data_IF_689050435275
#
_entry.id   IF_689050435275
#
_cell.length_a   1.000
_cell.length_b   1.000
_cell.length_c   1.000
_cell.angle_alpha   90.00
_cell.angle_beta   90.00
_cell.angle_gamma   90.00
#
_symmetry.space_group_name_H-M   'P 1'
#
loop_
_entity.id
_entity.type
_entity.pdbx_description
1 polymer ?
#
# COMPACT_ATOMS: atom_id res chain seq x y z
N UNK A 1 19.69 -50.51 -1.59
CA UNK A 1 19.04 -49.16 0.01
C UNK A 1 18.18 -48.14 -0.88
N UNK A 2 17.30 -47.66 -1.73
CA UNK A 2 16.83 -46.69 -2.23
C UNK A 2 16.24 -45.57 -1.21
N UNK A 3 17.01 -44.66 -0.97
CA UNK A 3 16.36 -44.00 -0.14
C UNK A 3 15.21 -43.12 -1.00
N UNK A 4 14.14 -43.14 -0.51
CA UNK A 4 12.27 -42.94 -0.57
C UNK A 4 12.50 -41.17 -0.17
N UNK A 5 12.84 -40.37 -0.93
CA UNK A 5 12.65 -39.05 -0.76
C UNK A 5 11.41 -38.46 0.03
N UNK A 6 11.41 -38.20 0.81
CA UNK A 6 10.50 -37.35 1.83
C UNK A 6 9.74 -36.35 1.01
N UNK A 7 8.10 -36.40 0.39
CA UNK A 7 7.82 -35.68 -0.40
C UNK A 7 7.31 -34.56 0.56
N UNK A 8 7.65 -33.60 0.94
CA UNK A 8 7.22 -32.52 1.97
C UNK A 8 6.19 -32.28 1.30
N UNK A 9 4.84 -32.37 2.19
CA UNK A 9 3.35 -31.40 1.67
C UNK A 9 3.67 -30.32 1.26
N UNK A 10 3.30 -29.99 -0.19
CA UNK A 10 2.97 -28.62 -0.31
C UNK A 10 2.55 -27.61 0.60
N UNK A 11 3.32 -26.85 0.60
CA UNK A 11 2.69 -25.41 1.97
C UNK A 11 1.99 -24.78 1.48
N UNK A 12 0.88 -24.82 1.93
CA UNK A 12 -0.44 -24.38 1.08
C UNK A 12 0.20 -22.89 0.73
N UNK A 13 0.03 -22.31 -0.27
CA UNK A 13 0.40 -21.67 -1.50
C UNK A 13 0.05 -19.97 -0.33
N UNK A 14 -1.13 -20.31 0.16
CA UNK A 14 -2.22 -19.33 0.81
C UNK A 14 -1.53 -19.09 2.37
N UNK A 15 -0.35 -20.28 2.43
CA UNK A 15 0.11 -19.55 3.89
C UNK A 15 1.42 -18.86 3.67
N UNK A 16 1.60 -18.27 2.52
CA UNK A 16 2.69 -17.35 2.38
C UNK A 16 2.27 -15.95 2.17
N UNK A 17 2.67 -15.03 3.17
CA UNK A 17 2.13 -13.42 3.25
C UNK A 17 1.97 -12.76 1.73
N UNK A 18 3.68 -13.02 1.17
CA UNK A 18 3.72 -12.50 -0.58
C UNK A 18 3.17 -13.32 -1.61
N UNK A 19 2.61 -14.30 -0.98
CA UNK A 19 0.98 -14.80 -2.11
C UNK A 19 -0.07 -13.76 -2.05
N UNK A 20 -0.51 -14.13 -0.96
CA UNK A 20 -2.07 -13.30 -0.53
C UNK A 20 -1.90 -11.51 -1.09
N UNK A 21 -0.75 -11.06 -0.53
CA UNK A 21 -0.07 -9.57 -1.01
C UNK A 21 -0.38 -9.69 -2.67
N UNK A 22 0.29 -10.49 -3.54
CA UNK A 22 0.35 -10.38 -4.66
C UNK A 22 -1.08 -10.98 -5.45
N UNK A 23 -1.76 -11.72 -5.04
CA UNK A 23 -3.36 -12.17 -5.05
C UNK A 23 -4.13 -10.89 -5.28
N UNK A 24 -3.65 -9.89 -4.17
CA UNK A 24 -4.58 -8.69 -3.54
C UNK A 24 -4.32 -7.98 -5.18
N UNK A 25 -2.91 -7.40 -4.95
CA UNK A 25 -2.44 -6.68 -6.17
C UNK A 25 -3.02 -6.79 -7.76
N UNK A 26 -3.82 -8.23 -7.65
CA UNK A 26 -4.21 -8.77 -9.08
C UNK A 26 -5.77 -8.14 -8.81
N UNK A 27 -6.57 -7.90 -7.99
CA UNK A 27 -8.11 -7.71 -7.99
C UNK A 27 -8.06 -6.21 -8.44
N UNK A 28 -8.50 -6.10 -9.63
CA UNK A 28 -9.46 -4.62 -9.85
C UNK A 28 -10.45 -4.14 -8.64
N UNK A 29 -10.95 -5.54 -8.42
CA UNK A 29 -12.85 -5.16 -7.56
C UNK A 29 -12.63 -5.40 -6.45
N UNK A 30 -13.03 -3.86 -5.69
CA UNK A 30 -13.04 -4.05 -4.48
C UNK A 30 -13.59 -4.93 -3.49
N UNK A 31 -14.95 -5.30 -4.05
CA UNK A 31 -15.17 -6.47 -3.54
C UNK A 31 -14.30 -7.53 -3.15
N UNK A 32 -13.91 -7.72 -4.86
CA UNK A 32 -13.36 -9.11 -4.66
C UNK A 32 -12.33 -9.10 -3.67
N UNK A 33 -11.25 -7.83 -3.34
CA UNK A 33 -10.25 -7.84 -2.34
C UNK A 33 -10.72 -7.78 -0.80
N UNK A 34 -11.66 -7.23 -0.76
CA UNK A 34 -12.57 -7.61 0.48
C UNK A 34 -13.00 -8.89 0.37
N UNK A 35 -13.40 -9.67 -0.33
CA UNK A 35 -14.11 -10.57 0.36
C UNK A 35 -12.87 -11.79 -0.14
N UNK A 36 -11.66 -11.61 -0.68
CA UNK A 36 -11.08 -12.27 -0.65
C UNK A 36 -10.12 -12.15 1.02
N UNK A 37 -9.94 -11.19 1.46
CA UNK A 37 -9.29 -10.56 3.07
C UNK A 37 -10.68 -11.30 3.59
N UNK A 38 -11.15 -11.41 4.20
CA UNK A 38 -12.37 -11.85 4.86
C UNK A 38 -12.58 -13.19 4.64
N UNK A 39 -11.89 -14.22 3.61
CA UNK A 39 -12.22 -15.04 3.47
C UNK A 39 -10.86 -15.83 4.15
N UNK A 40 -9.41 -14.97 4.28
CA UNK A 40 -8.44 -15.62 4.99
C UNK A 40 -8.59 -16.20 6.60
N UNK A 41 -8.41 -17.32 7.43
CA UNK A 41 -8.53 -17.28 8.38
C UNK A 41 -7.84 -17.08 9.24
N UNK A 42 -6.66 -16.38 8.93
CA UNK A 42 -5.91 -15.14 9.43
C UNK A 42 -5.33 -14.09 8.87
N UNK A 43 -5.53 -12.94 9.34
CA UNK A 43 -5.26 -11.42 8.65
C UNK A 43 -3.96 -10.81 10.16
N UNK A 44 -2.74 -10.53 9.44
CA UNK A 44 -1.98 -9.59 10.58
C UNK A 44 -1.03 -9.01 9.65
N UNK A 45 -1.17 -7.82 10.68
CA UNK A 45 -0.42 -6.62 10.31
C UNK A 45 -0.90 -5.99 8.90
N UNK A 46 -0.32 -6.07 7.89
CA UNK A 46 -0.41 -5.12 6.98
C UNK A 46 -1.75 -5.47 5.99
N UNK A 47 -2.07 -6.64 5.71
CA UNK A 47 -3.37 -7.07 5.34
C UNK A 47 -4.63 -7.18 6.45
N UNK A 48 -4.22 -7.11 7.71
CA UNK A 48 -5.54 -6.64 8.13
C UNK A 48 -5.54 -5.00 8.59
N UNK A 49 -4.36 -4.42 8.49
CA UNK A 49 -4.60 -2.67 8.25
C UNK A 49 -5.59 -2.54 7.11
N UNK A 50 -4.90 -3.12 6.03
CA UNK A 50 -5.67 -3.37 4.83
C UNK A 50 -7.28 -3.44 4.49
N UNK A 51 -7.34 -4.25 5.55
CA UNK A 51 -9.31 -4.75 5.17
C UNK A 51 -9.65 -3.86 6.36
N UNK A 52 -9.10 -3.46 7.42
CA UNK A 52 -9.54 -2.43 8.06
C UNK A 52 -10.24 -0.93 7.16
N UNK A 53 -8.78 -0.51 6.61
CA UNK A 53 -8.75 0.77 6.05
C UNK A 53 -9.81 0.91 4.92
N UNK A 54 -10.12 -0.63 4.41
CA UNK A 54 -11.49 -0.44 3.03
C UNK A 54 -12.96 -0.62 3.66
N UNK A 55 -12.95 -1.25 4.67
CA UNK A 55 -14.37 -1.01 5.40
C UNK A 55 -14.12 0.24 6.38
N UNK A 56 -13.49 0.72 6.68
CA UNK A 56 -13.69 2.00 7.69
C UNK A 56 -13.59 3.55 6.71
N UNK A 57 -12.85 3.39 5.37
CA UNK A 57 -12.56 5.00 5.19
C UNK A 57 -13.32 4.66 3.66
N UNK A 58 -14.23 4.94 3.69
CA UNK A 58 -15.06 5.34 2.00
C UNK A 58 -14.58 6.10 1.00
N UNK A 59 -13.41 6.97 1.61
CA UNK A 59 -12.47 7.64 0.40
C UNK A 59 -11.40 6.75 -0.36
N UNK A 60 -11.16 5.50 0.79
CA UNK A 60 -10.29 5.10 0.04
C UNK A 60 -10.93 3.64 -0.76
N UNK A 61 -12.36 3.72 -0.12
CA UNK A 61 -13.19 2.50 -1.44
C UNK A 61 -13.31 2.66 -2.29
N UNK A 62 -13.26 4.23 -3.06
CA UNK A 62 -13.50 4.72 -3.94
C UNK A 62 -12.57 4.75 -4.94
N UNK A 63 -11.56 4.89 -4.57
CA UNK A 63 -9.90 5.18 -5.50
C UNK A 63 -9.88 3.67 -5.48
N UNK A 64 -9.93 2.59 -5.05
CA UNK A 64 -9.42 0.96 -5.44
C UNK A 64 -9.77 0.72 -7.09
N UNK A 65 -8.11 0.81 -7.54
CA UNK A 65 -6.65 -0.45 -6.96
C UNK A 65 -5.84 1.05 -6.45
N UNK A 66 -6.38 2.21 -6.82
CA UNK A 66 -5.04 3.00 -6.82
C UNK A 66 -5.12 4.36 -5.81
N UNK A 67 -4.82 4.28 -4.71
CA UNK A 67 -4.95 4.63 -3.48
C UNK A 67 -4.32 6.12 -3.75
N UNK A 68 -4.71 7.30 -3.51
CA UNK A 68 -4.38 8.98 -3.53
C UNK A 68 -3.83 9.26 -1.84
N UNK A 69 -3.01 9.49 -2.00
CA UNK A 69 -2.57 9.28 -0.58
C UNK A 69 -3.00 10.76 0.18
N UNK A 70 -3.04 12.00 -0.96
CA UNK A 70 -3.35 12.91 -0.46
C UNK A 70 -5.07 13.31 -0.21
N UNK A 71 -5.45 12.10 -0.32
CA UNK A 71 -7.25 12.21 -0.34
C UNK A 71 -7.58 11.47 1.40
N UNK A 72 -6.11 10.30 1.65
CA UNK A 72 -6.38 9.71 2.93
C UNK A 72 -6.34 10.98 3.96
N UNK A 73 -7.70 11.12 4.87
CA UNK A 73 -7.47 11.98 5.77
C UNK A 73 -6.56 11.68 6.87
N UNK A 74 -6.35 12.24 8.19
CA UNK A 74 -5.16 12.42 9.08
C UNK A 74 -5.30 11.12 9.80
N UNK A 75 -6.59 11.07 10.06
CA UNK A 75 -7.15 9.46 10.88
C UNK A 75 -6.91 8.70 10.14
N UNK A 76 -7.18 8.45 8.81
CA UNK A 76 -6.85 7.14 8.23
C UNK A 76 -5.34 6.84 7.88
N UNK A 77 -4.78 8.10 8.24
CA UNK A 77 -3.10 7.87 7.13
C UNK A 77 -2.41 7.03 8.22
N UNK A 78 -2.61 6.63 9.31
CA UNK A 78 -1.81 5.42 9.83
C UNK A 78 -1.74 4.13 9.28
N UNK A 79 -3.44 4.08 8.89
CA UNK A 79 -3.78 2.83 9.10
C UNK A 79 -3.27 2.77 7.24
N UNK A 80 -3.31 3.49 6.31
CA UNK A 80 -2.98 3.34 4.92
C UNK A 80 -1.19 3.54 4.76
N UNK A 81 -0.78 3.76 6.05
CA UNK A 81 0.75 3.15 5.94
C UNK A 81 1.05 2.38 6.86
N UNK A 82 0.30 1.67 7.57
CA UNK A 82 0.36 0.48 8.12
C UNK A 82 0.15 -0.78 6.35
N UNK A 83 -0.91 -0.58 5.95
CA UNK A 83 -1.16 -1.50 4.81
C UNK A 83 -0.08 -1.32 3.54
N UNK A 84 0.56 -0.20 3.77
CA UNK A 84 1.30 -0.36 2.41
C UNK A 84 1.99 -1.54 1.87
N UNK A 85 2.89 -2.37 2.44
CA UNK A 85 2.66 -3.43 1.78
C UNK A 85 1.81 -4.19 1.01
N UNK A 86 0.99 -4.34 1.72
CA UNK A 86 -0.18 -4.77 0.67
C UNK A 86 -1.36 -3.99 -0.11
N UNK A 87 -1.08 -2.81 0.01
CA UNK A 87 -1.35 -1.90 -1.45
C UNK A 87 -0.80 -2.26 -2.89
N UNK A 88 -1.90 -1.76 -3.75
CA UNK A 88 -1.41 -2.67 -5.03
C UNK A 88 -0.61 -1.51 -5.54
N UNK A 89 -1.16 0.33 -5.66
CA UNK A 89 -0.94 1.24 -6.11
C UNK A 89 -1.09 2.55 -5.31
N UNK A 90 -0.30 3.29 -5.46
CA UNK A 90 -0.61 4.74 -4.37
C UNK A 90 0.01 5.87 -5.47
N UNK A 91 -0.50 6.70 -5.35
CA UNK A 91 -0.71 7.79 -6.14
C UNK A 91 -0.73 8.97 -5.47
N UNK A 92 0.58 9.83 -5.53
CA UNK A 92 1.04 11.16 -4.07
C UNK A 92 1.07 12.08 -5.48
N UNK A 93 -0.38 12.97 -5.42
CA UNK A 93 -1.02 14.14 -6.06
C UNK A 93 0.13 15.63 -5.36
N UNK A 94 -0.14 15.71 -3.92
CA UNK A 94 0.46 16.70 -3.54
C UNK A 94 1.73 16.15 -2.34
N UNK A 95 2.53 16.37 -2.66
CA UNK A 95 3.70 16.36 -1.95
C UNK A 95 3.82 17.05 -0.65
N UNK A 96 3.65 17.77 -0.51
CA UNK A 96 3.76 18.50 1.02
C UNK A 96 2.77 18.42 1.71
N UNK A 97 1.53 17.96 1.95
CA UNK A 97 0.70 17.00 2.52
C UNK A 97 1.00 15.61 3.13
N UNK A 98 1.77 15.01 2.04
CA UNK A 98 2.44 13.62 2.19
C UNK A 98 3.74 13.82 3.35
N UNK A 99 4.39 14.64 3.13
CA UNK A 99 5.36 15.28 3.72
C UNK A 99 4.95 15.71 5.46
N UNK A 100 4.29 16.42 5.10
CA UNK A 100 3.49 16.51 6.89
C UNK A 100 2.58 15.36 7.18
N UNK A 101 2.05 14.28 6.96
CA UNK A 101 2.30 13.15 7.16
C UNK A 101 2.59 11.88 7.35
N UNK A 102 3.83 12.51 7.06
CA UNK A 102 5.58 11.47 6.79
C UNK A 102 5.97 12.21 8.14
N UNK A 103 5.82 13.08 8.69
CA UNK A 103 6.79 14.11 9.44
C UNK A 103 6.82 13.57 11.14
N UNK A 104 7.93 12.78 10.89
CA UNK A 104 8.41 12.22 12.11
C UNK A 104 8.27 10.25 11.70
N UNK A 105 7.86 10.06 10.47
CA UNK A 105 7.94 8.36 10.54
C UNK A 105 9.38 8.03 9.46
N UNK A 106 9.53 9.07 8.68
CA UNK A 106 10.74 9.20 7.49
C UNK A 106 11.52 10.80 7.78
N UNK A 107 12.76 10.36 7.64
CA UNK A 107 13.65 11.36 7.64
C UNK A 107 13.17 12.52 5.59
N UNK A 108 12.61 12.23 5.13
CA UNK A 108 12.58 12.90 3.66
C UNK A 108 11.61 11.60 3.09
N UNK A 109 10.94 12.90 2.32
CA UNK A 109 9.84 11.99 1.03
C UNK A 109 11.03 11.27 0.03
N UNK A 110 12.02 11.24 0.02
CA UNK A 110 13.20 10.64 -0.69
C UNK A 110 12.79 9.14 -0.09
N UNK A 111 13.36 9.00 1.25
CA UNK A 111 13.50 7.99 2.29
C UNK A 111 12.10 6.99 1.81
N UNK A 112 11.00 7.42 2.22
CA UNK A 112 9.58 6.64 1.83
C UNK A 112 9.36 6.25 0.25
N UNK A 113 10.03 6.80 -0.87
CA UNK A 113 10.22 6.38 -2.28
C UNK A 113 11.22 5.50 -2.30
N UNK A 114 11.94 5.22 -1.57
CA UNK A 114 13.04 4.78 -1.94
C UNK A 114 12.53 3.15 -1.33
N UNK A 115 12.01 3.48 -0.12
CA UNK A 115 11.60 2.29 0.62
C UNK A 115 10.24 1.59 -0.38
N UNK A 116 9.75 2.12 -0.84
CA UNK A 116 8.28 2.01 -2.19
C UNK A 116 8.36 2.05 -3.11
N UNK A 117 9.65 1.63 -4.11
CA UNK A 117 9.98 2.32 -5.15
C UNK A 117 8.55 1.87 -6.47
N UNK A 118 8.30 0.44 -5.85
CA UNK A 118 7.54 -0.25 -6.90
C UNK A 118 5.84 -0.21 -6.57
N UNK A 119 5.72 0.34 -5.73
CA UNK A 119 4.58 0.98 -5.32
C UNK A 119 3.73 2.10 -5.49
N UNK A 120 4.64 3.15 -6.14
CA UNK A 120 4.37 4.54 -6.28
C UNK A 120 4.26 4.85 -7.85
N UNK A 121 2.85 4.85 -8.37
CA UNK A 121 2.90 4.69 -9.65
C UNK A 121 2.99 5.92 -10.30
N UNK A 122 2.77 7.21 -9.21
CA UNK A 122 2.50 9.07 -9.95
C UNK A 122 3.08 9.46 -8.91
N UNK A 123 3.78 10.23 -9.09
CA UNK A 123 4.23 11.71 -7.97
C UNK A 123 4.17 13.33 -8.88
N UNK A 124 2.92 13.41 -8.96
CA UNK A 124 2.83 14.80 -8.91
C UNK A 124 3.79 15.63 -8.18
N UNK A 125 5.00 16.27 -8.52
CA UNK A 125 5.74 17.46 -7.47
C UNK A 125 5.78 18.69 -8.44
N UNK A 126 4.01 19.60 -7.93
CA UNK A 126 4.61 20.91 -8.05
C UNK A 126 5.58 21.62 -7.76
N UNK A 127 6.31 21.39 -9.03
CA UNK A 127 8.11 22.09 -9.17
C UNK A 127 7.27 23.91 -8.97
N UNK A 128 7.71 24.19 -7.73
CA UNK A 128 7.35 25.35 -6.95
C UNK A 128 7.94 26.58 -8.14
N UNK A 129 6.89 26.94 -9.12
CA UNK A 129 6.75 27.82 -10.12
C UNK A 129 7.36 29.27 -9.90
N UNK A 130 7.20 29.57 -7.81
CA UNK A 130 8.09 30.52 -7.31
C UNK A 130 9.51 30.61 -7.50
N UNK A 131 10.32 29.70 -7.92
CA UNK A 131 11.63 29.48 -8.13
C UNK A 131 11.95 30.46 -9.37
N UNK A 132 11.20 30.79 -10.50
CA UNK A 132 11.20 31.34 -11.36
C UNK A 132 11.62 33.28 -10.90
N UNK A 133 12.00 33.31 -9.77
CA UNK A 133 12.24 34.99 -9.28
C UNK A 133 13.61 35.03 -9.25
N UNK A 134 14.84 34.36 -10.26
CA UNK A 134 15.81 35.12 -10.07
C UNK A 134 16.78 34.83 -11.78
N UNK A 135 16.70 36.39 -12.28
CA UNK A 135 17.13 36.77 -13.27
C UNK A 135 17.64 38.26 -13.45
N UNK A 136 18.98 38.60 -13.22
CA UNK A 136 19.20 39.74 -12.99
C UNK A 136 19.27 41.07 -14.24
#
# INVERSE_FOLDING_TARGET
MAAKRACHAPSDALALDHVRVGVIHCLGSLLDAVAFLRAMPSLDGPLAALLELLTTSSTVMKQWPVIVFDLVGAEDMDLALAALPALPAIHVSLCETLQGALAGRYDSLSAFTAAWPTKITHLDQCVNRDCCGFCP
#
